data_IF_900934323357
#
_entry.id   IF_900934323357
#
_cell.length_a   1.000
_cell.length_b   1.000
_cell.length_c   1.000
_cell.angle_alpha   90.00
_cell.angle_beta   90.00
_cell.angle_gamma   90.00
#
_symmetry.space_group_name_H-M   'P 1'
#
loop_
_entity.id
_entity.type
_entity.pdbx_description
1 polymer ?
#
# COMPACT_ATOMS: atom_id res chain seq x y z
N UNK A 1 3.32 -9.37 -5.88
CA UNK A 1 2.28 -9.34 -6.92
C UNK A 1 3.22 -8.65 -7.75
N UNK A 2 2.42 -9.07 -9.26
CA UNK A 2 2.99 -8.85 -10.46
C UNK A 2 2.30 -7.54 -11.25
N UNK A 3 3.20 -6.58 -11.63
CA UNK A 3 3.24 -5.22 -12.15
C UNK A 3 1.99 -5.13 -13.09
N UNK A 4 1.27 -6.29 -14.12
CA UNK A 4 0.15 -6.46 -15.20
C UNK A 4 -1.12 -6.17 -13.66
N UNK A 5 -0.72 -6.98 -12.64
CA UNK A 5 -1.95 -6.80 -11.37
C UNK A 5 -2.12 -5.70 -10.90
N UNK A 6 -1.01 -4.95 -10.56
CA UNK A 6 -0.99 -3.52 -10.30
C UNK A 6 -1.63 -2.24 -11.04
N UNK A 7 -1.39 -2.72 -12.21
CA UNK A 7 -1.97 -2.19 -13.52
C UNK A 7 -3.98 -2.04 -13.66
N UNK A 8 -4.15 -3.54 -13.42
CA UNK A 8 -5.40 -3.66 -13.35
C UNK A 8 -6.30 -3.25 -12.32
N UNK A 9 -5.47 -3.64 -10.69
CA UNK A 9 -5.90 -2.69 -9.98
C UNK A 9 -6.00 -1.82 -9.98
N UNK A 10 -5.81 -0.79 -10.00
CA UNK A 10 -5.88 0.85 -10.87
C UNK A 10 -6.90 1.24 -11.52
N UNK A 11 -6.33 0.65 -12.68
CA UNK A 11 -7.60 0.60 -13.53
C UNK A 11 -9.43 0.55 -12.86
N UNK A 12 -9.36 -0.51 -12.25
CA UNK A 12 -10.66 -0.94 -11.71
C UNK A 12 -11.62 -0.03 -10.59
N UNK A 13 -9.95 0.27 -10.23
CA UNK A 13 -10.11 1.04 -9.01
C UNK A 13 -10.37 2.88 -10.09
N UNK A 14 -9.63 3.19 -10.52
CA UNK A 14 -10.11 4.55 -11.52
C UNK A 14 -11.74 4.71 -12.50
N UNK A 15 -12.51 3.57 -12.43
CA UNK A 15 -13.27 2.95 -13.14
C UNK A 15 -14.38 3.22 -12.40
N UNK A 16 -14.55 3.32 -10.81
CA UNK A 16 -15.37 2.68 -9.69
C UNK A 16 -14.94 4.36 -8.84
N UNK A 17 -14.15 5.08 -8.25
CA UNK A 17 -13.44 6.28 -7.64
C UNK A 17 -12.89 7.16 -8.76
N UNK A 18 -12.63 8.44 -7.80
CA UNK A 18 -12.27 9.38 -8.47
C UNK A 18 -10.52 9.39 -8.43
N UNK A 19 -10.13 9.64 -9.39
CA UNK A 19 -8.95 9.95 -9.70
C UNK A 19 -7.72 10.15 -8.88
N UNK A 20 -8.24 10.99 -7.71
CA UNK A 20 -7.12 11.57 -6.43
C UNK A 20 -7.69 10.19 -5.16
N UNK A 21 -8.52 9.48 -6.03
CA UNK A 21 -9.01 8.37 -4.94
C UNK A 21 -8.00 7.06 -4.99
N UNK A 22 -7.48 7.10 -6.22
CA UNK A 22 -6.83 6.26 -7.15
C UNK A 22 -5.43 5.74 -6.54
N UNK A 23 -5.11 4.65 -5.57
CA UNK A 23 -3.73 4.37 -4.99
C UNK A 23 -2.35 4.97 -6.01
N UNK A 24 -1.38 5.78 -5.62
CA UNK A 24 -0.35 6.11 -6.45
C UNK A 24 0.85 4.82 -6.22
N UNK A 25 0.79 4.10 -5.26
CA UNK A 25 1.75 2.72 -5.05
C UNK A 25 0.71 1.68 -4.84
N UNK A 26 1.00 0.26 -5.00
CA UNK A 26 0.33 -0.53 -4.40
C UNK A 26 1.65 -1.78 -4.20
N UNK A 27 1.67 -1.56 -3.14
CA UNK A 27 2.59 -3.10 -2.50
C UNK A 27 2.02 -3.87 -1.78
N UNK A 28 1.93 -4.94 -2.03
CA UNK A 28 1.58 -6.87 -1.69
C UNK A 28 1.94 -7.25 -0.30
N UNK A 29 1.82 -7.22 0.83
CA UNK A 29 1.99 -7.48 2.01
C UNK A 29 1.23 -8.79 2.17
N UNK A 30 2.12 -9.78 2.77
CA UNK A 30 1.51 -10.83 3.55
C UNK A 30 0.10 -11.03 4.34
N UNK A 31 0.43 -9.56 5.29
CA UNK A 31 -0.14 -9.60 6.48
C UNK A 31 -0.47 -7.74 6.81
N UNK A 32 -1.74 -7.54 6.99
CA UNK A 32 -1.57 -6.21 7.91
C UNK A 32 -1.30 -6.48 8.76
N UNK A 33 -0.31 -5.18 9.35
CA UNK A 33 -0.18 -5.19 11.02
C UNK A 33 -1.48 -4.70 11.68
N UNK A 34 -1.76 -5.58 12.33
CA UNK A 34 -2.87 -5.24 13.28
C UNK A 34 -2.69 -5.16 14.75
N UNK A 35 -3.19 -4.59 15.57
CA UNK A 35 -3.56 -4.63 17.16
C UNK A 35 -3.69 -5.72 17.39
N UNK A 36 -3.95 -6.54 18.72
CA UNK A 36 -4.34 -8.05 19.46
C UNK A 36 -5.93 -7.37 19.48
N UNK A 37 -6.59 -6.15 19.47
CA UNK A 37 -7.89 -6.04 18.65
C UNK A 37 -8.52 -6.08 17.56
N UNK A 38 -7.83 -6.39 16.35
CA UNK A 38 -8.08 -6.55 15.33
C UNK A 38 -7.66 -4.97 14.08
N UNK A 39 -7.12 -3.88 14.80
CA UNK A 39 -7.55 -2.36 14.48
C UNK A 39 -5.75 -2.71 13.61
N UNK A 40 -6.15 -2.05 12.34
CA UNK A 40 -4.86 -1.76 11.42
C UNK A 40 -4.10 -0.58 12.04
N UNK A 41 -2.62 -1.03 11.99
CA UNK A 41 -1.54 0.14 13.45
C UNK A 41 -1.09 0.58 12.15
N UNK A 42 -1.45 1.98 11.50
CA UNK A 42 -1.21 3.33 10.69
C UNK A 42 0.18 3.29 11.19
N UNK A 43 0.39 3.52 12.68
CA UNK A 43 2.29 3.95 12.63
C UNK A 43 2.76 2.80 12.20
N UNK A 44 2.39 1.49 12.04
CA UNK A 44 3.69 0.76 11.62
C UNK A 44 3.66 0.95 10.06
N UNK A 45 2.09 0.82 9.87
CA UNK A 45 2.57 1.42 8.14
C UNK A 45 3.18 2.34 7.66
N UNK A 46 3.07 3.99 8.73
CA UNK A 46 3.91 4.81 8.17
C UNK A 46 5.64 4.70 8.52
N UNK A 47 5.78 3.98 9.16
CA UNK A 47 7.14 3.43 10.19
C UNK A 47 8.21 2.45 8.31
N UNK A 48 6.98 2.09 8.07
CA UNK A 48 7.34 0.94 6.83
C UNK A 48 8.20 1.56 6.09
N UNK A 49 6.88 2.52 5.03
CA UNK A 49 7.26 3.44 4.29
C UNK A 49 8.08 4.43 4.44
N UNK A 50 8.64 5.12 5.22
CA UNK A 50 9.78 5.90 5.97
C UNK A 50 11.12 4.95 5.89
N UNK A 51 10.68 3.94 5.85
CA UNK A 51 11.89 2.95 6.11
C UNK A 51 12.63 2.60 4.90
N UNK A 52 11.46 1.93 3.47
CA UNK A 52 11.59 1.91 2.71
C UNK A 52 12.18 2.89 1.70
N UNK A 53 11.49 4.23 2.12
CA UNK A 53 11.95 5.29 1.32
C UNK A 53 13.44 5.78 1.64
N UNK A 54 13.74 5.60 2.80
CA UNK A 54 15.23 5.64 3.55
C UNK A 54 16.42 4.90 3.44
N UNK A 55 15.53 3.79 2.85
CA UNK A 55 16.63 2.29 3.07
C UNK A 55 17.80 2.06 2.28
N UNK A 56 18.02 2.86 1.15
CA UNK A 56 19.35 3.29 -0.11
C UNK A 56 20.13 4.14 0.71
N UNK A 57 20.41 4.42 1.84
CA UNK A 57 22.09 4.75 1.73
C UNK A 57 23.09 3.48 2.45
N UNK A 58 23.56 2.70 1.66
CA UNK A 58 24.29 1.14 2.00
C UNK A 58 25.66 1.67 0.82
#
# INVERSE_FOLDING_TARGET
GSPALVEEMQQQVRQHLAPYETPKAIEFIDALPMTTTGKVQRRILRAREAQSRGGSEG
#
